data_IF_723047159542
#
_entry.id   IF_723047159542
#
_cell.length_a   1.000
_cell.length_b   1.000
_cell.length_c   1.000
_cell.angle_alpha   90.00
_cell.angle_beta   90.00
_cell.angle_gamma   90.00
#
_symmetry.space_group_name_H-M   'P 1'
#
loop_
_entity.id
_entity.type
_entity.pdbx_description
1 polymer ?
2 non-polymer ?
3 water ?
#
# COMPACT_ATOMS: atom_id res chain seq x y z
N UNK A 26 19.71 -29.88 2.21
CA UNK A 26 18.44 -29.82 2.91
C UNK A 26 18.02 -28.39 3.21
N UNK A 27 16.84 -28.25 3.83
CA UNK A 27 16.28 -26.96 4.24
C UNK A 27 16.09 -25.96 3.10
N UNK A 28 14.85 -25.66 2.85
CA UNK A 28 14.44 -24.97 1.64
C UNK A 28 14.42 -23.47 1.90
N UNK A 29 14.69 -22.73 0.86
CA UNK A 29 14.94 -21.31 0.97
C UNK A 29 13.96 -20.50 0.12
N UNK A 30 13.46 -19.42 0.71
CA UNK A 30 12.62 -18.42 0.03
C UNK A 30 13.44 -17.15 -0.17
N UNK A 31 13.49 -16.64 -1.39
CA UNK A 31 14.02 -15.30 -1.64
C UNK A 31 12.85 -14.37 -1.95
N UNK A 32 12.83 -13.20 -1.33
CA UNK A 32 11.80 -12.20 -1.62
C UNK A 32 12.49 -11.01 -2.26
N UNK A 33 11.96 -10.59 -3.40
CA UNK A 33 12.47 -9.42 -4.10
C UNK A 33 11.57 -8.24 -3.78
N UNK A 34 12.13 -7.24 -3.09
CA UNK A 34 11.40 -6.05 -2.68
C UNK A 34 11.12 -6.02 -1.18
N UNK A 35 11.57 -4.97 -0.48
CA UNK A 35 11.32 -4.78 0.95
C UNK A 35 10.32 -3.65 1.18
N UNK A 36 9.35 -3.52 0.29
CA UNK A 36 8.22 -2.62 0.48
C UNK A 36 7.24 -3.21 1.52
N UNK A 37 6.08 -2.56 1.68
CA UNK A 37 5.16 -3.05 2.71
C UNK A 37 4.75 -4.51 2.46
N UNK A 38 4.54 -4.91 1.19
CA UNK A 38 4.10 -6.28 0.92
C UNK A 38 5.23 -7.30 1.15
N UNK A 39 6.42 -7.01 0.61
CA UNK A 39 7.56 -7.90 0.79
C UNK A 39 7.98 -8.04 2.25
N UNK A 40 8.00 -6.93 2.99
CA UNK A 40 8.40 -6.98 4.39
C UNK A 40 7.35 -7.68 5.24
N UNK A 41 6.06 -7.51 4.92
CA UNK A 41 5.05 -8.29 5.63
C UNK A 41 5.22 -9.78 5.36
N UNK A 42 5.41 -10.15 4.09
CA UNK A 42 5.59 -11.55 3.74
C UNK A 42 6.80 -12.13 4.47
N UNK A 43 7.91 -11.39 4.46
CA UNK A 43 9.12 -11.89 5.13
C UNK A 43 8.83 -12.16 6.61
N UNK A 44 8.15 -11.24 7.27
CA UNK A 44 7.86 -11.39 8.71
C UNK A 44 6.96 -12.57 8.95
N UNK A 45 5.86 -12.67 8.19
CA UNK A 45 4.93 -13.76 8.43
C UNK A 45 5.56 -15.11 8.11
N UNK A 46 6.36 -15.18 7.05
CA UNK A 46 6.94 -16.46 6.66
C UNK A 46 8.04 -16.87 7.63
N UNK A 47 8.85 -15.92 8.08
CA UNK A 47 9.89 -16.30 9.06
C UNK A 47 9.24 -16.72 10.37
N UNK A 48 8.19 -16.01 10.80
CA UNK A 48 7.50 -16.37 12.03
C UNK A 48 6.85 -17.74 11.93
N UNK A 49 6.54 -18.20 10.70
CA UNK A 49 5.97 -19.53 10.45
C UNK A 49 7.05 -20.61 10.40
N UNK A 50 8.32 -20.22 10.49
CA UNK A 50 9.44 -21.16 10.52
C UNK A 50 10.20 -21.34 9.23
N UNK A 51 9.87 -20.59 8.19
CA UNK A 51 10.55 -20.71 6.91
C UNK A 51 11.85 -19.93 6.90
N UNK A 52 12.73 -20.37 6.00
CA UNK A 52 14.02 -19.76 5.76
C UNK A 52 13.89 -18.71 4.66
N UNK A 53 14.02 -17.42 5.02
CA UNK A 53 13.63 -16.31 4.13
C UNK A 53 14.75 -15.25 4.11
N UNK A 54 15.13 -14.78 2.93
CA UNK A 54 15.93 -13.57 2.81
C UNK A 54 15.25 -12.61 1.84
N UNK A 55 15.51 -11.33 2.03
CA UNK A 55 14.86 -10.25 1.29
C UNK A 55 15.93 -9.42 0.60
N UNK A 56 15.67 -9.06 -0.67
CA UNK A 56 16.63 -8.35 -1.52
C UNK A 56 15.98 -7.10 -2.05
N UNK A 57 16.48 -5.94 -1.65
CA UNK A 57 15.85 -4.67 -1.96
C UNK A 57 16.82 -3.79 -2.76
N UNK A 58 16.36 -3.23 -3.87
CA UNK A 58 17.24 -2.43 -4.72
C UNK A 58 17.72 -1.12 -4.05
N UNK A 59 16.90 -0.47 -3.21
CA UNK A 59 17.32 0.84 -2.70
C UNK A 59 18.64 0.69 -1.96
N UNK A 60 19.57 1.62 -2.14
CA UNK A 60 20.85 1.53 -1.41
C UNK A 60 20.69 1.77 0.09
N UNK A 61 19.67 2.51 0.50
CA UNK A 61 19.45 2.84 1.89
C UNK A 61 17.96 2.72 2.22
N UNK A 62 17.62 2.64 3.50
CA UNK A 62 16.21 2.66 3.93
C UNK A 62 15.75 4.09 4.15
N UNK A 63 14.65 4.49 3.53
CA UNK A 63 14.09 5.83 3.64
C UNK A 63 12.72 5.73 4.29
N UNK A 64 12.49 6.56 5.33
CA UNK A 64 11.16 6.74 5.91
C UNK A 64 10.39 7.71 5.03
N UNK A 65 9.44 7.21 4.25
CA UNK A 65 8.65 8.09 3.39
C UNK A 65 7.91 9.08 4.26
N UNK A 66 8.06 10.37 3.95
CA UNK A 66 7.33 11.40 4.64
C UNK A 66 5.93 11.51 4.10
N UNK A 67 5.13 10.49 4.40
CA UNK A 67 3.76 10.43 3.89
C UNK A 67 2.94 9.67 4.91
N UNK A 68 1.62 9.81 4.81
CA UNK A 68 0.73 9.00 5.61
C UNK A 68 0.25 7.76 4.81
N UNK A 69 -0.39 6.85 5.55
CA UNK A 69 -1.08 5.71 4.94
C UNK A 69 -2.29 5.38 5.82
N UNK A 70 -3.33 4.82 5.18
CA UNK A 70 -4.55 4.39 5.88
C UNK A 70 -4.55 2.87 5.96
N UNK A 71 -4.77 2.32 7.16
CA UNK A 71 -4.77 0.86 7.40
C UNK A 71 -6.12 0.48 8.01
N UNK A 72 -6.90 -0.36 7.30
CA UNK A 72 -8.22 -0.77 7.80
C UNK A 72 -8.13 -1.91 8.79
N UNK A 73 -9.25 -2.17 9.50
CA UNK A 73 -9.29 -3.28 10.47
C UNK A 73 -8.87 -4.63 9.87
N UNK A 74 -9.19 -4.85 8.61
CA UNK A 74 -8.88 -6.16 8.01
C UNK A 74 -7.36 -6.43 7.98
N UNK A 75 -6.56 -5.37 7.92
CA UNK A 75 -5.11 -5.51 7.89
C UNK A 75 -4.52 -5.36 9.30
N UNK A 76 -5.22 -4.64 10.19
CA UNK A 76 -4.74 -4.65 11.57
C UNK A 76 -4.79 -6.05 12.16
N UNK A 77 -5.73 -6.88 11.69
CA UNK A 77 -5.78 -8.28 12.13
C UNK A 77 -4.56 -9.06 11.69
N UNK A 78 -3.94 -8.66 10.57
CA UNK A 78 -2.70 -9.30 10.11
C UNK A 78 -1.49 -8.79 10.91
N UNK A 79 -1.42 -7.48 11.16
CA UNK A 79 -0.39 -6.98 12.06
C UNK A 79 -0.50 -7.63 13.43
N UNK A 80 -1.72 -7.99 13.84
CA UNK A 80 -1.89 -8.74 15.10
C UNK A 80 -1.10 -10.04 15.06
N UNK A 81 -1.15 -10.80 13.95
CA UNK A 81 -0.39 -12.05 13.86
C UNK A 81 1.11 -11.83 13.92
N UNK A 82 1.57 -10.63 13.56
CA UNK A 82 2.96 -10.31 13.44
C UNK A 82 3.50 -9.82 14.79
N UNK A 83 2.60 -9.47 15.69
CA UNK A 83 2.92 -8.86 16.96
C UNK A 83 3.05 -7.35 16.93
N UNK A 84 2.51 -6.67 15.91
CA UNK A 84 2.70 -5.26 15.71
C UNK A 84 1.44 -4.41 15.91
N UNK A 85 0.27 -5.04 16.07
CA UNK A 85 -1.00 -4.31 16.13
C UNK A 85 -1.00 -3.31 17.27
N UNK A 86 -0.57 -3.73 18.46
CA UNK A 86 -0.63 -2.84 19.63
C UNK A 86 0.24 -1.60 19.41
N UNK A 87 1.46 -1.79 18.89
CA UNK A 87 2.36 -0.67 18.64
C UNK A 87 1.76 0.30 17.64
N UNK A 88 1.19 -0.23 16.56
CA UNK A 88 0.60 0.63 15.54
C UNK A 88 -0.57 1.42 16.12
N UNK A 89 -1.34 0.79 17.00
CA UNK A 89 -2.44 1.51 17.65
C UNK A 89 -1.91 2.68 18.48
N UNK A 90 -0.77 2.50 19.13
CA UNK A 90 -0.19 3.60 19.89
C UNK A 90 0.34 4.70 18.97
N UNK A 91 0.86 4.34 17.81
CA UNK A 91 1.44 5.34 16.95
C UNK A 91 0.39 6.13 16.17
N UNK A 92 -0.65 5.48 15.71
CA UNK A 92 -1.52 6.11 14.72
C UNK A 92 -2.67 6.91 15.31
N UNK A 93 -3.33 7.62 14.39
CA UNK A 93 -4.56 8.34 14.68
C UNK A 93 -5.74 7.41 14.46
N UNK A 94 -6.75 7.52 15.33
CA UNK A 94 -7.95 6.67 15.24
C UNK A 94 -9.13 7.58 14.90
N UNK A 95 -9.42 7.85 13.62
CA UNK A 95 -10.52 8.76 13.30
C UNK A 95 -11.83 8.14 13.75
N UNK A 96 -12.73 9.00 14.20
CA UNK A 96 -14.05 8.50 14.59
C UNK A 96 -14.95 8.28 13.38
N UNK A 97 -14.70 9.00 12.30
CA UNK A 97 -15.43 8.91 11.04
C UNK A 97 -14.47 9.13 9.88
N UNK A 98 -14.86 8.60 8.71
CA UNK A 98 -14.40 9.10 7.43
C UNK A 98 -15.50 10.02 6.92
N UNK A 99 -15.15 11.26 6.59
CA UNK A 99 -16.07 12.19 5.96
C UNK A 99 -15.74 12.32 4.48
N UNK A 100 -16.74 12.15 3.60
CA UNK A 100 -16.60 12.64 2.24
C UNK A 100 -17.33 13.97 2.17
N UNK A 101 -16.65 14.97 1.65
CA UNK A 101 -17.23 16.33 1.55
C UNK A 101 -17.10 16.84 0.13
N UNK A 102 -18.09 17.61 -0.29
CA UNK A 102 -18.01 18.24 -1.59
C UNK A 102 -16.96 19.33 -1.59
N UNK A 103 -16.12 19.34 -2.64
CA UNK A 103 -14.96 20.21 -2.66
C UNK A 103 -15.35 21.67 -2.65
N UNK A 104 -16.40 22.00 -3.35
CA UNK A 104 -16.78 23.39 -3.53
C UNK A 104 -17.57 23.91 -2.32
N UNK A 105 -18.55 23.13 -1.84
CA UNK A 105 -19.49 23.61 -0.81
C UNK A 105 -19.17 23.15 0.60
N UNK A 106 -18.33 22.12 0.77
CA UNK A 106 -18.17 21.48 2.07
C UNK A 106 -19.35 20.65 2.53
N UNK A 107 -20.40 20.48 1.71
CA UNK A 107 -21.48 19.58 2.09
C UNK A 107 -20.93 18.21 2.48
N UNK A 108 -21.56 17.58 3.47
CA UNK A 108 -21.21 16.21 3.88
C UNK A 108 -21.91 15.18 2.99
N UNK A 109 -21.14 14.53 2.11
CA UNK A 109 -21.65 13.47 1.25
C UNK A 109 -21.73 12.14 1.97
N UNK A 110 -20.84 11.85 2.90
CA UNK A 110 -20.97 10.66 3.72
C UNK A 110 -20.29 10.89 5.05
N UNK A 111 -20.73 10.15 6.06
CA UNK A 111 -20.22 10.16 7.43
C UNK A 111 -20.11 8.68 7.76
N UNK A 112 -18.95 8.08 7.44
CA UNK A 112 -18.76 6.65 7.57
C UNK A 112 -18.23 6.36 8.98
N UNK A 113 -18.97 5.64 9.82
CA UNK A 113 -18.52 5.45 11.21
C UNK A 113 -17.30 4.55 11.26
N UNK A 114 -16.26 5.05 11.95
CA UNK A 114 -15.03 4.28 12.23
C UNK A 114 -14.91 4.23 13.76
N UNK A 115 -13.77 4.62 14.32
CA UNK A 115 -13.62 4.65 15.77
C UNK A 115 -14.05 3.39 16.51
N UNK A 116 -14.84 3.59 17.59
CA UNK A 116 -15.24 2.46 18.43
C UNK A 116 -16.24 1.56 17.70
N UNK A 117 -17.09 2.16 16.85
CA UNK A 117 -17.95 1.37 15.98
C UNK A 117 -17.12 0.38 15.17
N UNK A 118 -16.02 0.86 14.56
CA UNK A 118 -15.20 -0.06 13.78
C UNK A 118 -14.61 -1.17 14.65
N UNK A 119 -14.10 -0.81 15.86
CA UNK A 119 -13.51 -1.83 16.72
C UNK A 119 -14.51 -2.95 17.01
N UNK A 120 -15.76 -2.58 17.31
CA UNK A 120 -16.77 -3.56 17.70
C UNK A 120 -17.28 -4.31 16.49
N UNK A 121 -17.55 -3.60 15.40
CA UNK A 121 -18.22 -4.20 14.26
C UNK A 121 -17.25 -5.01 13.41
N UNK A 122 -16.01 -4.53 13.25
CA UNK A 122 -15.05 -5.16 12.36
C UNK A 122 -13.94 -5.92 13.07
N UNK A 123 -13.78 -5.76 14.37
CA UNK A 123 -12.83 -6.58 15.09
C UNK A 123 -11.43 -6.03 15.25
N UNK A 124 -11.19 -4.78 14.87
CA UNK A 124 -9.91 -4.12 15.02
C UNK A 124 -10.12 -2.65 14.69
N UNK A 125 -9.09 -1.86 14.95
CA UNK A 125 -9.14 -0.43 14.66
C UNK A 125 -8.92 -0.11 13.18
N UNK A 126 -9.46 1.03 12.77
CA UNK A 126 -9.08 1.72 11.56
C UNK A 126 -8.11 2.82 11.96
N UNK A 127 -6.89 2.83 11.39
CA UNK A 127 -5.92 3.84 11.77
C UNK A 127 -5.35 4.52 10.53
N UNK A 128 -4.89 5.75 10.74
CA UNK A 128 -4.11 6.48 9.74
C UNK A 128 -2.78 6.80 10.45
N UNK A 129 -1.67 6.64 9.73
CA UNK A 129 -0.38 6.53 10.39
C UNK A 129 0.72 7.03 9.48
N UNK A 130 1.85 7.41 10.09
CA UNK A 130 3.02 7.77 9.30
C UNK A 130 3.57 6.56 8.55
N UNK A 131 3.60 6.65 7.21
CA UNK A 131 3.93 5.46 6.43
C UNK A 131 5.40 5.04 6.62
N UNK A 132 6.33 5.99 6.70
CA UNK A 132 7.74 5.64 6.86
C UNK A 132 8.00 4.97 8.18
N UNK A 133 7.32 5.41 9.26
CA UNK A 133 7.53 4.78 10.55
C UNK A 133 6.89 3.38 10.61
N UNK A 134 5.69 3.21 10.00
CA UNK A 134 5.11 1.88 9.86
C UNK A 134 6.07 0.95 9.11
N UNK A 135 6.60 1.45 7.99
CA UNK A 135 7.53 0.67 7.16
C UNK A 135 8.77 0.26 7.94
N UNK A 136 9.34 1.17 8.75
CA UNK A 136 10.51 0.81 9.55
C UNK A 136 10.16 -0.26 10.55
N UNK A 137 9.00 -0.11 11.22
CA UNK A 137 8.59 -1.11 12.19
C UNK A 137 8.44 -2.48 11.52
N UNK A 138 7.88 -2.48 10.32
CA UNK A 138 7.68 -3.73 9.60
C UNK A 138 9.02 -4.38 9.22
N UNK A 139 10.01 -3.60 8.79
CA UNK A 139 11.29 -4.20 8.43
C UNK A 139 12.02 -4.68 9.69
N UNK A 140 11.84 -3.97 10.80
CA UNK A 140 12.49 -4.35 12.06
C UNK A 140 11.94 -5.65 12.63
N UNK A 141 10.78 -6.10 12.13
CA UNK A 141 10.23 -7.40 12.57
C UNK A 141 10.84 -8.57 11.82
N UNK A 142 11.62 -8.31 10.77
CA UNK A 142 12.34 -9.33 10.02
C UNK A 142 13.61 -9.66 10.77
N UNK A 143 13.99 -10.96 10.70
CA UNK A 143 15.16 -11.46 11.42
C UNK A 143 16.41 -10.66 11.02
N UNK A 144 17.23 -10.21 11.97
CA UNK A 144 18.42 -9.43 11.59
C UNK A 144 19.37 -10.28 10.75
N UNK A 145 20.00 -9.65 9.77
CA UNK A 145 20.87 -10.38 8.88
C UNK A 145 20.18 -11.04 7.70
N UNK A 146 18.88 -10.77 7.49
CA UNK A 146 18.20 -11.40 6.37
C UNK A 146 17.62 -10.42 5.37
N UNK A 147 17.75 -9.12 5.60
CA UNK A 147 17.34 -8.08 4.67
C UNK A 147 18.60 -7.43 4.09
N UNK A 148 18.69 -7.38 2.76
CA UNK A 148 19.87 -6.90 2.05
C UNK A 148 19.46 -5.74 1.15
N UNK A 149 19.97 -4.55 1.45
CA UNK A 149 19.76 -3.39 0.60
C UNK A 149 20.85 -3.34 -0.48
N UNK A 150 20.65 -2.45 -1.43
CA UNK A 150 21.59 -2.36 -2.54
C UNK A 150 21.61 -3.57 -3.43
N UNK A 151 20.53 -4.35 -3.47
CA UNK A 151 20.43 -5.56 -4.27
C UNK A 151 19.28 -5.40 -5.25
N UNK A 152 19.61 -4.91 -6.46
CA UNK A 152 18.61 -4.69 -7.50
C UNK A 152 18.62 -5.89 -8.43
N UNK A 153 17.52 -6.64 -8.44
CA UNK A 153 17.44 -7.82 -9.29
C UNK A 153 17.48 -7.37 -10.75
N UNK A 154 18.36 -8.02 -11.54
CA UNK A 154 18.44 -7.76 -12.97
C UNK A 154 18.06 -8.94 -13.82
N UNK A 155 18.24 -10.15 -13.33
CA UNK A 155 17.90 -11.32 -14.10
C UNK A 155 17.47 -12.43 -13.16
N UNK A 156 16.51 -13.22 -13.60
CA UNK A 156 16.06 -14.32 -12.78
C UNK A 156 15.69 -15.45 -13.71
N UNK A 157 16.09 -16.67 -13.37
CA UNK A 157 15.88 -17.83 -14.22
C UNK A 157 15.37 -18.96 -13.36
N UNK A 158 14.17 -19.45 -13.66
CA UNK A 158 13.68 -20.57 -12.89
C UNK A 158 14.22 -21.78 -13.65
N UNK A 159 15.24 -22.40 -13.07
CA UNK A 159 15.96 -23.49 -13.69
C UNK A 159 15.21 -24.81 -13.60
N UNK A 160 14.02 -24.79 -13.00
CA UNK A 160 13.25 -25.98 -12.85
C UNK A 160 13.17 -26.54 -11.45
N UNK A 161 14.32 -26.83 -10.81
CA UNK A 161 14.39 -27.28 -9.42
C UNK A 161 14.83 -26.18 -8.45
N UNK A 162 15.25 -25.03 -8.95
CA UNK A 162 15.62 -23.91 -8.10
C UNK A 162 15.68 -22.69 -9.00
N UNK A 163 15.84 -21.52 -8.39
CA UNK A 163 15.83 -20.25 -9.09
C UNK A 163 17.11 -19.52 -8.76
N UNK A 164 17.80 -19.00 -9.78
CA UNK A 164 18.96 -18.17 -9.57
C UNK A 164 18.63 -16.69 -9.81
N UNK A 165 19.05 -15.84 -8.89
CA UNK A 165 18.83 -14.39 -8.96
C UNK A 165 20.17 -13.68 -9.14
N UNK A 166 20.25 -12.81 -10.14
CA UNK A 166 21.44 -12.00 -10.42
C UNK A 166 21.13 -10.55 -10.14
N UNK A 167 21.98 -9.89 -9.34
CA UNK A 167 21.79 -8.50 -8.93
C UNK A 167 22.73 -7.58 -9.68
N UNK A 168 22.35 -6.30 -9.72
CA UNK A 168 23.10 -5.32 -10.52
C UNK A 168 24.51 -5.10 -10.01
N UNK A 169 24.80 -5.42 -8.75
CA UNK A 169 26.14 -5.29 -8.20
C UNK A 169 27.01 -6.50 -8.53
N UNK A 170 26.53 -7.41 -9.36
CA UNK A 170 27.32 -8.54 -9.78
C UNK A 170 27.30 -9.72 -8.83
N UNK A 171 26.56 -9.62 -7.71
CA UNK A 171 26.34 -10.77 -6.84
C UNK A 171 25.11 -11.57 -7.31
N UNK A 172 24.88 -12.71 -6.65
CA UNK A 172 23.78 -13.58 -7.00
C UNK A 172 23.41 -14.42 -5.78
N UNK A 173 22.23 -15.05 -5.84
CA UNK A 173 21.75 -15.92 -4.78
C UNK A 173 20.85 -16.95 -5.44
N UNK A 174 20.62 -18.06 -4.73
CA UNK A 174 19.81 -19.17 -5.24
C UNK A 174 18.70 -19.48 -4.23
N UNK A 175 17.52 -19.86 -4.71
CA UNK A 175 16.43 -20.15 -3.77
C UNK A 175 15.54 -21.22 -4.36
N UNK A 176 14.74 -21.84 -3.48
CA UNK A 176 13.77 -22.82 -3.97
C UNK A 176 12.55 -22.15 -4.58
N UNK A 177 12.08 -21.04 -3.98
CA UNK A 177 11.03 -20.24 -4.61
C UNK A 177 11.38 -18.78 -4.45
N UNK A 178 10.80 -17.94 -5.32
CA UNK A 178 11.04 -16.49 -5.27
C UNK A 178 9.69 -15.80 -5.24
N UNK A 179 9.56 -14.83 -4.34
CA UNK A 179 8.38 -13.98 -4.23
C UNK A 179 8.72 -12.64 -4.85
N UNK A 180 7.94 -12.28 -5.87
CA UNK A 180 8.01 -10.98 -6.50
C UNK A 180 7.16 -9.97 -5.72
N UNK A 181 7.82 -9.23 -4.82
CA UNK A 181 7.19 -8.17 -4.05
C UNK A 181 7.72 -6.85 -4.53
N UNK A 182 8.01 -6.77 -5.84
CA UNK A 182 8.84 -5.67 -6.35
C UNK A 182 8.03 -4.58 -7.08
N UNK A 183 6.72 -4.48 -6.79
CA UNK A 183 5.93 -3.29 -7.16
C UNK A 183 5.51 -3.19 -8.62
N UNK A 184 5.04 -1.99 -9.00
CA UNK A 184 4.43 -1.90 -10.34
C UNK A 184 5.46 -2.10 -11.42
N UNK A 185 6.72 -1.75 -11.16
CA UNK A 185 7.82 -1.98 -12.10
C UNK A 185 8.50 -3.32 -11.93
N UNK A 186 7.78 -4.31 -11.38
CA UNK A 186 8.31 -5.60 -11.04
C UNK A 186 9.20 -6.24 -12.12
N UNK A 187 10.41 -6.60 -11.70
CA UNK A 187 11.30 -7.35 -12.59
C UNK A 187 10.94 -8.84 -12.65
N UNK A 188 10.37 -9.40 -11.58
CA UNK A 188 9.80 -10.75 -11.66
C UNK A 188 8.72 -10.83 -12.74
N UNK A 189 7.81 -9.85 -12.76
CA UNK A 189 6.75 -9.84 -13.76
C UNK A 189 7.32 -9.74 -15.19
N UNK A 190 8.36 -8.90 -15.34
CA UNK A 190 9.03 -8.72 -16.64
C UNK A 190 9.72 -10.00 -17.09
N UNK A 191 10.38 -10.70 -16.17
CA UNK A 191 11.05 -11.91 -16.56
C UNK A 191 10.06 -12.98 -17.02
N UNK A 192 8.82 -12.93 -16.50
CA UNK A 192 7.80 -13.89 -16.89
C UNK A 192 7.06 -13.49 -18.16
N UNK A 193 6.73 -12.20 -18.30
CA UNK A 193 5.84 -11.78 -19.36
C UNK A 193 6.56 -11.01 -20.46
N UNK A 194 7.86 -10.76 -20.32
CA UNK A 194 8.55 -9.87 -21.23
C UNK A 194 8.23 -8.43 -20.92
N UNK A 195 8.78 -7.55 -21.75
CA UNK A 195 8.65 -6.12 -21.52
C UNK A 195 7.20 -5.70 -21.63
N UNK A 196 6.75 -4.95 -20.65
CA UNK A 196 5.39 -4.42 -20.63
C UNK A 196 5.26 -3.26 -21.62
N UNK A 197 4.11 -3.20 -22.30
CA UNK A 197 3.78 -2.10 -23.20
C UNK A 197 3.86 -0.77 -22.47
N UNK A 198 4.21 0.32 -23.16
CA UNK A 198 4.32 1.62 -22.46
C UNK A 198 3.00 2.08 -21.86
N UNK A 199 3.08 2.65 -20.67
CA UNK A 199 1.91 3.15 -19.95
C UNK A 199 2.20 4.59 -19.59
N UNK A 200 1.31 5.48 -19.96
CA UNK A 200 1.52 6.89 -19.75
C UNK A 200 0.80 7.33 -18.48
N UNK A 201 1.02 8.59 -18.13
CA UNK A 201 0.54 9.19 -16.88
C UNK A 201 -0.14 10.50 -17.23
N UNK A 202 -1.45 10.56 -17.03
CA UNK A 202 -2.19 11.77 -17.24
C UNK A 202 -2.74 12.29 -15.93
N UNK A 203 -2.20 11.85 -14.80
CA UNK A 203 -2.64 12.43 -13.53
C UNK A 203 -1.54 12.26 -12.50
N UNK A 204 -1.62 13.06 -11.42
CA UNK A 204 -0.62 13.07 -10.38
C UNK A 204 -1.29 13.09 -9.03
N UNK A 205 -0.51 12.67 -8.03
CA UNK A 205 -0.80 12.82 -6.62
C UNK A 205 0.15 13.85 -6.04
N UNK A 206 -0.39 14.98 -5.52
CA UNK A 206 0.39 15.89 -4.70
C UNK A 206 0.37 15.41 -3.25
N UNK A 207 1.51 15.47 -2.60
CA UNK A 207 1.64 15.02 -1.22
C UNK A 207 2.27 16.13 -0.40
N UNK A 208 1.78 16.32 0.83
CA UNK A 208 2.34 17.28 1.76
C UNK A 208 2.05 16.86 3.20
N UNK A 209 3.03 17.10 4.09
CA UNK A 209 2.88 17.00 5.54
C UNK A 209 2.82 18.40 6.15
N UNK A 210 1.82 18.64 6.98
CA UNK A 210 1.61 19.97 7.54
C UNK A 210 1.80 19.91 9.05
N UNK A 211 2.58 20.85 9.61
CA UNK A 211 2.76 20.95 11.06
C UNK A 211 2.83 22.42 11.40
N UNK A 212 3.11 22.71 12.65
CA UNK A 212 3.39 24.09 12.97
C UNK A 212 2.19 24.82 13.54
N UNK A 213 2.46 26.09 13.82
CA UNK A 213 1.38 27.03 14.10
C UNK A 213 0.42 27.10 12.92
N UNK A 214 0.91 26.84 11.70
CA UNK A 214 0.03 26.71 10.53
C UNK A 214 -1.05 25.66 10.77
N UNK A 215 -0.67 24.54 11.37
CA UNK A 215 -1.64 23.51 11.74
C UNK A 215 -2.46 23.95 12.94
N UNK A 216 -1.79 24.45 13.99
CA UNK A 216 -2.49 24.85 15.22
C UNK A 216 -3.55 25.90 14.92
N UNK A 217 -3.22 26.86 14.05
CA UNK A 217 -4.13 27.98 13.74
C UNK A 217 -5.47 27.48 13.23
N UNK A 218 -5.48 26.38 12.46
CA UNK A 218 -6.70 25.89 11.81
C UNK A 218 -7.16 24.53 12.33
N UNK A 219 -6.76 24.16 13.56
CA UNK A 219 -7.06 22.82 14.04
C UNK A 219 -8.56 22.59 14.22
N UNK A 220 -9.33 23.63 14.57
CA UNK A 220 -10.78 23.40 14.73
C UNK A 220 -11.46 22.96 13.42
N UNK A 221 -10.94 23.33 12.25
CA UNK A 221 -11.66 22.97 11.04
C UNK A 221 -11.07 21.76 10.33
N UNK A 222 -10.06 21.12 10.89
CA UNK A 222 -9.25 20.09 10.24
C UNK A 222 -9.64 18.72 10.80
N UNK A 223 -10.52 18.04 10.10
CA UNK A 223 -11.05 16.80 10.61
C UNK A 223 -10.07 15.65 10.44
N UNK A 224 -10.21 14.61 11.25
CA UNK A 224 -9.14 13.58 11.28
C UNK A 224 -9.03 12.71 10.03
N UNK A 225 -10.10 12.54 9.25
CA UNK A 225 -10.04 11.70 8.05
C UNK A 225 -11.13 12.20 7.11
N UNK A 226 -10.74 12.89 6.03
CA UNK A 226 -11.73 13.52 5.14
C UNK A 226 -11.27 13.44 3.69
N UNK A 227 -12.21 13.13 2.79
CA UNK A 227 -11.94 13.17 1.36
C UNK A 227 -12.77 14.29 0.78
N UNK A 228 -12.13 15.26 0.15
CA UNK A 228 -12.82 16.37 -0.52
C UNK A 228 -12.90 16.06 -2.02
N UNK A 229 -14.12 16.02 -2.58
CA UNK A 229 -14.32 15.57 -3.95
C UNK A 229 -14.82 16.69 -4.85
N UNK A 230 -14.35 16.72 -6.08
CA UNK A 230 -15.03 17.48 -7.13
C UNK A 230 -15.08 16.61 -8.39
N UNK A 231 -15.51 17.19 -9.53
CA UNK A 231 -15.91 16.39 -10.69
C UNK A 231 -14.78 15.51 -11.19
N UNK A 232 -13.56 16.01 -11.21
CA UNK A 232 -12.46 15.32 -11.82
C UNK A 232 -11.20 15.26 -10.96
N UNK A 233 -11.29 15.59 -9.65
CA UNK A 233 -10.10 15.58 -8.80
C UNK A 233 -10.56 15.51 -7.36
N UNK A 234 -9.60 15.34 -6.44
CA UNK A 234 -9.95 15.20 -5.04
C UNK A 234 -8.72 15.48 -4.19
N UNK A 235 -8.97 15.68 -2.89
CA UNK A 235 -7.88 15.78 -1.92
C UNK A 235 -8.29 14.93 -0.74
N UNK A 236 -7.46 13.92 -0.37
CA UNK A 236 -7.62 13.19 0.86
C UNK A 236 -6.72 13.69 1.97
N UNK A 237 -7.27 13.78 3.17
CA UNK A 237 -6.58 14.44 4.29
C UNK A 237 -6.75 13.65 5.59
N UNK A 238 -5.64 13.46 6.34
CA UNK A 238 -5.76 12.80 7.64
C UNK A 238 -4.51 13.02 8.48
N UNK A 239 -4.65 12.79 9.77
CA UNK A 239 -3.49 12.89 10.68
C UNK A 239 -2.69 11.62 10.61
N UNK A 240 -1.40 11.77 10.86
CA UNK A 240 -0.48 10.63 10.88
C UNK A 240 -0.23 10.05 12.26
N UNK A 241 -0.56 10.75 13.35
CA UNK A 241 -0.28 10.25 14.69
C UNK A 241 -1.44 10.55 15.62
N UNK A 242 -1.50 9.81 16.72
CA UNK A 242 -2.49 10.12 17.73
C UNK A 242 -2.33 11.48 18.39
N UNK A 243 -1.13 12.06 18.35
CA UNK A 243 -0.97 13.42 18.87
C UNK A 243 -1.66 14.45 17.98
N UNK A 244 -1.98 14.08 16.74
CA UNK A 244 -2.58 14.97 15.76
C UNK A 244 -1.80 16.30 15.64
N UNK A 245 -0.46 16.19 15.61
CA UNK A 245 0.48 17.29 15.38
C UNK A 245 1.02 17.32 13.98
N UNK A 246 0.57 16.43 13.10
CA UNK A 246 1.12 16.33 11.75
C UNK A 246 -0.01 15.87 10.84
N UNK A 247 -0.34 16.67 9.86
CA UNK A 247 -1.54 16.46 9.05
C UNK A 247 -1.14 16.27 7.60
N UNK A 248 -1.65 15.24 6.93
CA UNK A 248 -1.17 14.83 5.62
C UNK A 248 -2.25 15.00 4.57
N UNK A 249 -1.89 15.49 3.39
CA UNK A 249 -2.82 15.37 2.29
C UNK A 249 -2.18 14.65 1.11
N UNK A 250 -3.03 14.02 0.31
CA UNK A 250 -2.63 13.44 -0.96
C UNK A 250 -3.78 13.62 -1.94
N UNK A 251 -3.49 14.10 -3.14
CA UNK A 251 -4.53 14.43 -4.10
C UNK A 251 -4.56 13.43 -5.24
N UNK A 252 -5.55 13.60 -6.11
CA UNK A 252 -5.55 12.99 -7.43
C UNK A 252 -6.02 14.06 -8.40
N UNK A 253 -5.18 14.40 -9.37
CA UNK A 253 -5.40 15.59 -10.21
C UNK A 253 -4.93 15.32 -11.63
N UNK A 254 -5.75 15.62 -12.64
CA UNK A 254 -5.28 15.59 -14.04
C UNK A 254 -3.99 16.38 -14.26
N UNK A 255 -3.10 15.85 -15.10
CA UNK A 255 -1.78 16.42 -15.28
C UNK A 255 -1.22 16.03 -16.64
N UNK A 256 -0.32 16.88 -17.17
CA UNK A 256 0.36 16.55 -18.42
C UNK A 256 1.21 15.31 -18.22
N UNK A 257 1.61 14.67 -19.32
CA UNK A 257 2.37 13.43 -19.24
C UNK A 257 3.68 13.60 -18.49
N UNK A 258 3.99 12.62 -17.65
CA UNK A 258 5.19 12.70 -16.82
C UNK A 258 6.41 12.33 -17.64
N UNK A 259 7.38 13.23 -17.67
CA UNK A 259 8.62 12.96 -18.40
C UNK A 259 9.84 13.37 -17.55
N UNK A 260 9.68 13.36 -16.23
CA UNK A 260 10.78 13.64 -15.31
C UNK A 260 11.50 12.35 -14.93
N UNK A 261 12.81 12.47 -14.63
CA UNK A 261 13.55 11.27 -14.29
C UNK A 261 13.25 10.78 -12.87
N UNK A 262 12.92 11.70 -11.96
CA UNK A 262 12.61 11.28 -10.60
C UNK A 262 11.30 10.52 -10.50
N UNK A 263 11.20 9.74 -9.42
CA UNK A 263 9.92 9.17 -9.04
C UNK A 263 8.95 10.26 -8.58
N UNK A 264 9.47 11.41 -8.15
CA UNK A 264 8.68 12.57 -7.78
C UNK A 264 9.43 13.83 -8.20
N UNK A 265 8.70 14.96 -8.28
CA UNK A 265 9.32 16.29 -8.31
C UNK A 265 8.61 17.24 -7.35
N UNK A 266 9.31 18.33 -7.03
CA UNK A 266 8.71 19.39 -6.20
C UNK A 266 7.53 20.04 -6.91
N UNK A 267 6.50 20.36 -6.14
CA UNK A 267 5.38 21.16 -6.57
C UNK A 267 5.43 22.46 -5.78
N UNK A 268 4.36 23.20 -5.84
CA UNK A 268 4.35 24.53 -5.26
C UNK A 268 2.93 24.89 -4.89
N UNK A 269 2.78 25.86 -3.97
CA UNK A 269 1.46 26.35 -3.57
C UNK A 269 0.71 26.94 -4.75
N UNK A 270 1.42 27.64 -5.63
CA UNK A 270 0.75 28.24 -6.78
C UNK A 270 0.17 27.15 -7.67
N UNK A 271 0.93 26.09 -7.89
CA UNK A 271 0.43 24.94 -8.65
C UNK A 271 -0.83 24.38 -7.99
N UNK A 272 -0.79 24.21 -6.67
CA UNK A 272 -1.91 23.58 -6.00
C UNK A 272 -3.11 24.51 -5.93
N UNK A 273 -2.86 25.80 -5.74
CA UNK A 273 -3.98 26.71 -5.65
C UNK A 273 -4.71 26.80 -6.99
N UNK A 274 -3.99 26.73 -8.12
CA UNK A 274 -4.65 26.71 -9.40
C UNK A 274 -5.41 25.39 -9.62
N UNK A 275 -4.82 24.28 -9.19
CA UNK A 275 -5.53 23.01 -9.37
C UNK A 275 -6.78 22.91 -8.49
N UNK A 276 -6.80 23.57 -7.33
CA UNK A 276 -7.93 23.48 -6.40
C UNK A 276 -8.72 24.78 -6.32
N UNK A 277 -8.65 25.56 -7.40
CA UNK A 277 -9.50 26.76 -7.47
C UNK A 277 -10.94 26.36 -7.25
N UNK A 278 -11.66 27.13 -6.44
CA UNK A 278 -13.05 26.84 -6.17
C UNK A 278 -13.29 25.99 -4.94
N UNK A 279 -12.28 25.28 -4.43
CA UNK A 279 -12.50 24.47 -3.26
C UNK A 279 -12.73 25.32 -2.01
N UNK A 280 -13.45 24.72 -1.03
CA UNK A 280 -13.82 25.21 0.30
C UNK A 280 -12.66 25.86 1.01
N UNK A 281 -12.88 26.92 1.82
CA UNK A 281 -11.77 27.58 2.50
C UNK A 281 -10.87 26.65 3.32
N UNK A 282 -11.38 25.55 3.86
CA UNK A 282 -10.51 24.64 4.62
C UNK A 282 -9.41 24.07 3.73
N UNK A 283 -9.73 23.73 2.48
CA UNK A 283 -8.72 23.21 1.57
C UNK A 283 -7.75 24.31 1.17
N UNK A 284 -8.26 25.54 0.97
CA UNK A 284 -7.34 26.63 0.66
C UNK A 284 -6.40 26.88 1.83
N UNK A 285 -6.89 26.75 3.06
CA UNK A 285 -6.05 26.89 4.24
C UNK A 285 -4.96 25.83 4.27
N UNK A 286 -5.29 24.59 3.90
CA UNK A 286 -4.26 23.55 3.87
C UNK A 286 -3.18 23.87 2.85
N UNK A 287 -3.56 24.32 1.65
CA UNK A 287 -2.56 24.66 0.63
C UNK A 287 -1.66 25.79 1.14
N UNK A 288 -2.27 26.81 1.75
CA UNK A 288 -1.51 27.95 2.25
C UNK A 288 -0.56 27.54 3.37
N UNK A 289 -0.86 26.45 4.11
CA UNK A 289 -0.11 26.04 5.29
C UNK A 289 1.08 25.14 4.97
N UNK A 290 1.21 24.70 3.73
CA UNK A 290 2.28 23.80 3.36
C UNK A 290 3.61 24.55 3.33
N UNK A 291 4.68 23.81 3.51
CA UNK A 291 6.02 24.30 3.29
C UNK A 291 6.66 23.67 2.08
N UNK A 292 6.40 22.38 1.89
CA UNK A 292 6.97 21.62 0.78
C UNK A 292 5.95 20.60 0.31
N UNK A 293 5.69 20.64 -0.98
CA UNK A 293 4.77 19.73 -1.66
C UNK A 293 5.58 18.97 -2.72
N UNK A 294 5.31 17.67 -2.86
CA UNK A 294 5.87 16.89 -3.96
C UNK A 294 4.73 16.37 -4.84
N UNK A 295 5.05 16.08 -6.10
CA UNK A 295 4.11 15.60 -7.09
C UNK A 295 4.59 14.23 -7.58
N UNK A 296 3.66 13.26 -7.72
CA UNK A 296 3.96 11.86 -8.07
C UNK A 296 3.09 11.41 -9.25
N UNK A 297 3.68 10.76 -10.25
CA UNK A 297 2.90 10.36 -11.44
C UNK A 297 2.05 9.12 -11.14
N UNK A 298 0.82 9.16 -11.62
CA UNK A 298 -0.09 8.02 -11.50
C UNK A 298 -0.37 7.44 -12.90
N UNK A 299 -0.28 6.11 -13.04
CA UNK A 299 -0.46 5.51 -14.36
C UNK A 299 -1.92 5.55 -14.83
N UNK A 300 -2.09 5.68 -16.16
CA UNK A 300 -3.42 5.69 -16.79
C UNK A 300 -4.07 4.33 -16.87
N UNK A 301 -3.26 3.26 -16.84
CA UNK A 301 -3.70 1.90 -17.15
C UNK A 301 -2.82 0.96 -16.37
N UNK A 302 -3.29 -0.28 -16.20
CA UNK A 302 -2.57 -1.34 -15.48
C UNK A 302 -2.88 -2.68 -16.15
N UNK A 303 -1.94 -3.63 -16.14
CA UNK A 303 -2.16 -4.95 -16.74
C UNK A 303 -3.00 -5.82 -15.82
N UNK A 304 -3.45 -6.97 -16.37
CA UNK A 304 -4.22 -7.96 -15.61
C UNK A 304 -3.34 -8.70 -14.59
N UNK A 305 -3.95 -9.27 -13.54
CA UNK A 305 -3.15 -9.93 -12.50
C UNK A 305 -2.34 -11.11 -13.04
N UNK A 306 -1.15 -11.28 -12.46
CA UNK A 306 -0.31 -12.44 -12.63
C UNK A 306 0.04 -12.95 -11.24
N UNK A 307 -0.39 -14.17 -10.92
CA UNK A 307 -0.24 -14.71 -9.56
C UNK A 307 1.01 -15.54 -9.38
N UNK A 308 1.31 -16.42 -10.32
CA UNK A 308 2.51 -17.26 -10.15
C UNK A 308 2.83 -17.92 -11.48
N UNK A 309 4.04 -18.47 -11.56
CA UNK A 309 4.44 -19.26 -12.73
C UNK A 309 5.65 -20.04 -12.26
N UNK A 310 5.57 -21.37 -12.35
CA UNK A 310 6.69 -22.19 -11.89
C UNK A 310 7.03 -21.91 -10.43
N UNK A 311 8.33 -21.68 -10.13
CA UNK A 311 8.80 -21.38 -8.76
C UNK A 311 8.69 -19.91 -8.38
N UNK A 312 7.99 -19.10 -9.18
CA UNK A 312 7.86 -17.66 -8.92
C UNK A 312 6.41 -17.34 -8.54
N UNK A 313 6.23 -16.53 -7.50
CA UNK A 313 4.89 -16.14 -7.09
C UNK A 313 4.97 -14.64 -6.85
N UNK A 314 3.85 -13.95 -7.13
CA UNK A 314 3.84 -12.49 -7.03
C UNK A 314 2.81 -12.03 -6.00
N UNK A 315 3.08 -10.85 -5.39
CA UNK A 315 2.11 -10.25 -4.50
C UNK A 315 2.07 -8.72 -4.72
N UNK A 316 0.99 -8.10 -4.18
CA UNK A 316 0.91 -6.64 -4.15
C UNK A 316 0.86 -6.03 -5.54
N UNK A 317 1.54 -4.89 -5.73
CA UNK A 317 1.48 -4.16 -6.98
C UNK A 317 2.18 -4.89 -8.14
N UNK A 318 3.14 -5.79 -7.85
CA UNK A 318 3.66 -6.67 -8.91
C UNK A 318 2.59 -7.58 -9.48
N UNK A 319 1.66 -8.05 -8.64
CA UNK A 319 0.66 -9.06 -8.98
C UNK A 319 -0.57 -8.43 -9.63
N UNK A 320 -1.18 -7.46 -8.95
CA UNK A 320 -2.48 -6.94 -9.36
C UNK A 320 -2.45 -5.40 -9.26
N UNK A 321 -1.61 -4.75 -10.06
CA UNK A 321 -1.58 -3.27 -10.03
C UNK A 321 -2.94 -2.66 -10.39
N UNK A 322 -3.28 -1.59 -9.68
CA UNK A 322 -4.62 -1.02 -9.75
C UNK A 322 -4.47 0.50 -9.62
N UNK A 323 -5.44 1.26 -10.13
CA UNK A 323 -5.43 2.67 -9.79
C UNK A 323 -5.71 2.86 -8.30
N UNK A 324 -5.19 3.96 -7.69
CA UNK A 324 -5.29 4.12 -6.24
C UNK A 324 -6.63 4.65 -5.71
N UNK A 325 -7.71 4.40 -6.41
CA UNK A 325 -8.98 5.02 -6.05
C UNK A 325 -9.45 4.60 -4.67
N UNK A 326 -9.37 3.32 -4.33
CA UNK A 326 -9.79 2.99 -2.96
C UNK A 326 -8.72 3.05 -1.90
N UNK A 327 -7.46 3.32 -2.27
CA UNK A 327 -6.40 3.42 -1.26
C UNK A 327 -6.36 2.18 -0.34
N UNK A 328 -6.53 1.03 -0.93
CA UNK A 328 -6.34 -0.24 -0.25
C UNK A 328 -5.16 -1.06 -0.87
N UNK A 329 -4.28 -0.46 -1.69
CA UNK A 329 -3.25 -1.25 -2.35
C UNK A 329 -2.25 -1.91 -1.39
N UNK A 330 -1.72 -1.15 -0.42
CA UNK A 330 -0.82 -1.77 0.54
C UNK A 330 -1.56 -2.79 1.38
N UNK A 331 -2.80 -2.47 1.76
CA UNK A 331 -3.60 -3.43 2.52
C UNK A 331 -3.76 -4.72 1.72
N UNK A 332 -3.95 -4.62 0.40
CA UNK A 332 -4.11 -5.84 -0.43
C UNK A 332 -2.79 -6.61 -0.52
N UNK A 333 -1.66 -5.89 -0.62
CA UNK A 333 -0.36 -6.55 -0.59
C UNK A 333 -0.15 -7.32 0.69
N UNK A 334 -0.57 -6.75 1.83
CA UNK A 334 -0.37 -7.38 3.12
C UNK A 334 -1.31 -8.56 3.28
N UNK A 335 -2.53 -8.46 2.76
CA UNK A 335 -3.46 -9.61 2.70
C UNK A 335 -2.89 -10.71 1.83
N UNK A 336 -2.32 -10.35 0.67
CA UNK A 336 -1.63 -11.34 -0.17
C UNK A 336 -0.57 -12.07 0.62
N UNK A 337 0.32 -11.31 1.28
CA UNK A 337 1.38 -11.92 2.07
C UNK A 337 0.81 -12.88 3.10
N UNK A 338 -0.25 -12.46 3.81
CA UNK A 338 -0.80 -13.34 4.85
C UNK A 338 -1.39 -14.60 4.25
N UNK A 339 -2.05 -14.48 3.08
CA UNK A 339 -2.75 -15.66 2.54
C UNK A 339 -1.69 -16.58 1.92
N UNK A 340 -0.68 -16.01 1.24
CA UNK A 340 0.41 -16.82 0.71
C UNK A 340 1.08 -17.62 1.83
N UNK A 341 1.30 -17.00 3.00
CA UNK A 341 1.91 -17.71 4.14
C UNK A 341 1.03 -18.86 4.58
N UNK A 342 -0.27 -18.61 4.72
CA UNK A 342 -1.18 -19.72 5.08
C UNK A 342 -1.10 -20.87 4.09
N UNK A 343 -1.03 -20.55 2.80
CA UNK A 343 -0.98 -21.61 1.80
C UNK A 343 0.33 -22.37 1.84
N UNK A 344 1.47 -21.71 2.02
CA UNK A 344 2.74 -22.44 2.14
C UNK A 344 2.77 -23.24 3.46
N UNK A 345 2.08 -22.76 4.49
CA UNK A 345 2.05 -23.52 5.74
C UNK A 345 1.30 -24.83 5.51
N UNK A 346 0.26 -24.79 4.66
CA UNK A 346 -0.53 -25.97 4.34
C UNK A 346 0.30 -27.01 3.57
N UNK A 347 1.00 -26.60 2.54
CA UNK A 347 1.64 -27.51 1.57
C UNK A 347 3.10 -27.79 1.86
N UNK A 348 3.78 -26.93 2.60
CA UNK A 348 5.23 -26.88 2.64
C UNK A 348 5.86 -26.35 1.37
N UNK A 349 7.13 -25.96 1.42
CA UNK A 349 7.80 -25.45 0.23
C UNK A 349 8.01 -26.54 -0.80
N UNK A 350 8.06 -27.81 -0.39
CA UNK A 350 8.28 -28.86 -1.38
C UNK A 350 7.12 -28.99 -2.36
N UNK A 351 5.93 -28.46 -2.02
CA UNK A 351 4.79 -28.56 -2.90
C UNK A 351 4.34 -27.15 -3.27
N UNK A 352 5.27 -26.38 -3.80
CA UNK A 352 4.99 -24.96 -4.09
C UNK A 352 3.91 -24.79 -5.13
N UNK A 353 3.79 -25.72 -6.08
CA UNK A 353 2.76 -25.49 -7.09
C UNK A 353 1.35 -25.56 -6.47
N UNK A 354 1.15 -26.48 -5.52
CA UNK A 354 -0.14 -26.53 -4.87
C UNK A 354 -0.36 -25.27 -4.05
N UNK A 355 0.69 -24.78 -3.38
CA UNK A 355 0.56 -23.57 -2.57
C UNK A 355 0.21 -22.39 -3.43
N UNK A 356 0.89 -22.25 -4.57
CA UNK A 356 0.67 -21.07 -5.41
C UNK A 356 -0.72 -21.11 -6.03
N UNK A 357 -1.22 -22.30 -6.39
CA UNK A 357 -2.60 -22.44 -6.88
C UNK A 357 -3.61 -22.06 -5.82
N UNK A 358 -3.41 -22.55 -4.58
CA UNK A 358 -4.33 -22.25 -3.49
C UNK A 358 -4.33 -20.75 -3.19
N UNK A 359 -3.14 -20.14 -3.20
CA UNK A 359 -3.03 -18.69 -2.97
C UNK A 359 -3.88 -17.88 -3.96
N UNK A 360 -3.72 -18.14 -5.24
CA UNK A 360 -4.55 -17.48 -6.27
C UNK A 360 -6.01 -17.78 -6.04
N UNK A 361 -6.35 -19.07 -5.80
CA UNK A 361 -7.75 -19.43 -5.63
C UNK A 361 -8.38 -18.71 -4.46
N UNK A 362 -7.59 -18.40 -3.41
CA UNK A 362 -8.13 -17.75 -2.22
C UNK A 362 -8.04 -16.22 -2.23
N UNK A 363 -7.42 -15.63 -3.27
CA UNK A 363 -7.28 -14.17 -3.38
C UNK A 363 -7.96 -13.53 -4.59
N UNK A 364 -8.23 -14.28 -5.66
CA UNK A 364 -8.55 -13.63 -6.94
C UNK A 364 -9.91 -13.00 -6.94
N UNK A 365 -10.89 -13.58 -6.22
CA UNK A 365 -12.21 -12.96 -6.27
C UNK A 365 -12.22 -11.65 -5.48
N UNK A 366 -11.61 -11.64 -4.29
CA UNK A 366 -11.58 -10.38 -3.51
C UNK A 366 -10.79 -9.31 -4.26
N UNK A 367 -9.63 -9.67 -4.84
CA UNK A 367 -8.88 -8.73 -5.69
C UNK A 367 -9.75 -8.22 -6.81
N UNK A 368 -10.61 -9.08 -7.39
CA UNK A 368 -11.47 -8.61 -8.48
C UNK A 368 -12.57 -7.70 -7.97
N UNK A 369 -13.09 -7.94 -6.75
CA UNK A 369 -14.11 -7.01 -6.23
C UNK A 369 -13.50 -5.64 -6.01
N UNK A 370 -12.29 -5.61 -5.46
CA UNK A 370 -11.57 -4.34 -5.27
C UNK A 370 -11.35 -3.64 -6.61
N UNK A 371 -10.98 -4.41 -7.64
CA UNK A 371 -10.79 -3.81 -8.97
C UNK A 371 -12.10 -3.19 -9.48
N UNK A 372 -13.21 -3.94 -9.36
CA UNK A 372 -14.48 -3.43 -9.91
C UNK A 372 -14.97 -2.18 -9.19
N UNK A 373 -14.80 -2.14 -7.88
CA UNK A 373 -15.19 -0.96 -7.12
C UNK A 373 -14.25 0.19 -7.42
N UNK A 374 -12.95 -0.09 -7.58
CA UNK A 374 -12.04 0.97 -8.01
C UNK A 374 -12.43 1.56 -9.35
N UNK A 375 -12.86 0.72 -10.29
CA UNK A 375 -13.28 1.21 -11.59
C UNK A 375 -14.40 2.22 -11.43
N UNK A 376 -15.34 1.96 -10.51
CA UNK A 376 -16.46 2.89 -10.33
C UNK A 376 -16.02 4.22 -9.73
N UNK A 377 -14.92 4.22 -8.95
CA UNK A 377 -14.31 5.41 -8.35
C UNK A 377 -15.31 6.24 -7.56
N UNK A 378 -16.09 5.55 -6.73
CA UNK A 378 -16.99 6.28 -5.84
C UNK A 378 -16.93 5.70 -4.44
N UNK A 379 -15.78 5.15 -4.05
CA UNK A 379 -15.65 4.50 -2.76
C UNK A 379 -15.86 5.50 -1.63
N UNK A 380 -16.89 5.28 -0.84
CA UNK A 380 -17.30 6.13 0.31
C UNK A 380 -17.77 7.51 -0.15
N UNK A 381 -18.08 7.67 -1.43
CA UNK A 381 -18.61 8.94 -1.92
C UNK A 381 -20.03 9.19 -1.40
N UNK A 382 -20.79 8.11 -1.21
CA UNK A 382 -22.12 8.11 -0.61
C UNK A 382 -22.04 7.25 0.65
N UNK A 383 -23.13 7.23 1.42
CA UNK A 383 -23.24 6.51 2.68
C UNK A 383 -23.40 5.00 2.43
N UNK A 384 -22.33 4.37 2.01
CA UNK A 384 -22.40 2.93 1.78
C UNK A 384 -21.80 2.15 2.94
N UNK A 385 -22.08 0.84 2.97
CA UNK A 385 -21.64 -0.04 4.04
C UNK A 385 -20.29 -0.64 3.65
N UNK A 386 -19.20 -0.28 4.31
CA UNK A 386 -17.88 -0.79 3.90
C UNK A 386 -17.50 -2.11 4.55
N UNK A 387 -18.45 -2.80 5.18
CA UNK A 387 -18.12 -4.04 5.90
C UNK A 387 -17.41 -5.07 5.02
N UNK A 388 -17.79 -5.19 3.74
CA UNK A 388 -17.14 -6.25 2.94
C UNK A 388 -15.62 -6.06 2.86
N UNK A 389 -15.12 -4.83 2.99
CA UNK A 389 -13.68 -4.58 3.02
C UNK A 389 -13.15 -4.76 4.46
N UNK A 390 -13.65 -3.92 5.40
CA UNK A 390 -13.06 -3.81 6.73
C UNK A 390 -13.40 -4.99 7.63
N UNK A 391 -14.51 -5.69 7.37
CA UNK A 391 -14.88 -6.80 8.21
C UNK A 391 -14.37 -8.14 7.72
N UNK A 392 -13.66 -8.14 6.58
CA UNK A 392 -13.16 -9.37 6.02
C UNK A 392 -12.21 -10.08 6.99
N UNK A 393 -12.41 -11.40 7.12
CA UNK A 393 -11.68 -12.23 8.07
C UNK A 393 -10.79 -13.17 7.27
N UNK A 394 -9.57 -12.73 7.03
CA UNK A 394 -8.64 -13.50 6.19
C UNK A 394 -8.29 -14.85 6.83
N UNK A 395 -8.01 -14.86 8.15
CA UNK A 395 -7.56 -16.09 8.82
C UNK A 395 -8.68 -17.09 9.00
N UNK A 396 -9.92 -16.62 9.02
CA UNK A 396 -11.09 -17.47 9.06
C UNK A 396 -11.46 -18.15 7.75
N UNK A 397 -10.99 -17.66 6.62
CA UNK A 397 -11.39 -18.25 5.35
C UNK A 397 -10.85 -19.67 5.22
N UNK A 398 -11.73 -20.60 4.81
CA UNK A 398 -11.32 -21.98 4.57
C UNK A 398 -10.59 -22.08 3.23
N UNK A 399 -9.37 -22.59 3.25
CA UNK A 399 -8.57 -22.58 2.03
C UNK A 399 -9.15 -23.49 0.95
N UNK A 400 -9.80 -24.58 1.35
CA UNK A 400 -10.47 -25.57 0.46
C UNK A 400 -9.48 -26.20 -0.50
X LIG B 1 5.97 -1.29 -3.35
X LIG B 1 5.53 -0.58 -2.16
X LIG B 1 6.13 -0.61 -4.70
X LIG B 1 7.37 -1.93 -2.95
X LIG B 1 8.17 -2.63 -3.93
X LIG B 1 9.61 -2.68 -3.46
X LIG B 1 10.36 -3.44 -4.42
X LIG B 1 10.29 -1.30 -3.35
X LIG B 1 10.93 -1.12 -2.10
X LIG B 1 11.20 -1.28 -4.57
X LIG B 1 12.37 -0.47 -4.39
X LIG B 1 11.56 -2.76 -4.69
X LIG B 1 12.04 -3.18 -5.98
X LIG B 1 11.51 -2.85 -7.21
X LIG B 1 12.18 -3.34 -8.23
X LIG B 1 13.19 -4.09 -7.63
X LIG B 1 14.27 -4.83 -8.15
X LIG B 1 14.46 -5.04 -9.46
X LIG B 1 15.08 -5.45 -7.27
X LIG B 1 14.90 -5.26 -5.97
X LIG B 1 13.94 -4.57 -5.36
X LIG B 1 13.13 -3.98 -6.25
X LIG B 1 -2.49 1.65 0.06
X LIG B 1 -3.06 1.50 1.27
X LIG B 1 -3.24 0.37 1.77
X LIG B 1 -3.47 2.60 1.99
X LIG B 1 -3.41 3.89 1.55
X LIG B 1 -3.80 4.83 2.28
X LIG B 1 -2.87 4.05 0.22
X LIG B 1 -2.83 5.29 -0.32
X LIG B 1 -2.27 5.42 -1.58
X LIG B 1 -2.17 6.70 -2.14
X LIG B 1 -1.62 6.87 -3.40
X LIG B 1 -1.58 8.26 -4.01
X LIG B 1 -1.14 5.76 -4.12
X LIG B 1 -0.53 5.91 -5.48
X LIG B 1 -1.20 4.51 -3.54
X LIG B 1 -1.80 4.31 -2.32
X LIG B 1 -1.86 3.04 -1.71
X LIG B 1 -2.41 2.89 -0.45
X LIG B 1 -1.33 1.85 -2.44
X LIG B 1 0.06 1.41 -1.91
X LIG B 1 0.98 2.51 -1.93
X LIG B 1 0.66 0.34 -2.84
X LIG B 1 -0.34 -0.54 -3.28
X LIG B 1 1.71 -0.48 -2.06
X LIG B 1 2.87 0.35 -1.90
X LIG B 1 2.10 -1.78 -2.74
X LIG B 1 3.15 -2.42 -1.97
X LIG B 1 4.12 -3.48 -2.65
X LIG B 1 4.96 -3.98 -1.49
X LIG B 1 3.37 -4.39 -3.52
X LIG B 1 5.03 -2.55 -3.60
#
# INVERSE_FOLDING_TARGET
>A
MGSDKIHHHHHHSSGENLYFQGHMRGRQKIAIVGAGLGGAAAATLLQQAGFDVEVFEQAPAFTRLGAGIQIGPNVMKIFRRMGLEQKLELMGSHPDFWFSRDGNTGDYLSRIPLGEFARREYGAAYITIHRGDLHALQIEAIQPGTVHFGKRLEKIVDEGDQVRLDFADGTHTVADIVIGADGIHSKIREELLGAEAPIYSGWVAHRALIRGVNLAQHADVFEPCVKWWSEDRHMMVYYTTGKRDEYYFVTGVPHEAWDFQGAFVDSSQEEMRAAFEGYHPTVQKLIDATESITKWPLRNRNPLPLWSRGRLVLLGDACHPMKPHMAQGACMAIEDAAMLTRCLQETGLSDHRTAFALYEANRKERASQVQSVSNANTWLYSQEDPAWVYGYDLYGQQLESGEAA
>B hetero
1 FAD PA O1A O2A O5B C5B C4B O4B C3B O3B C2B O2B C1B N9A C8A N7A C5A C6A N6A N1A C2A N3A C4A N1 C2 O2 N3 C4 O4 C4X N5 C5X C6 C7 C7M C8 C8M C9 C9A N10 C10 C1' C2' O2' C3' O3' C4' O4' C5' O5' P O1P O2P O3P
#
